data_IF_185194542952
#
_entry.id   IF_185194542952
#
_cell.length_a   1.000
_cell.length_b   1.000
_cell.length_c   1.000
_cell.angle_alpha   90.00
_cell.angle_beta   90.00
_cell.angle_gamma   90.00
#
_symmetry.space_group_name_H-M   'P 1'
#
loop_
_entity.id
_entity.type
_entity.pdbx_description
1 polymer ?
#
# COMPACT_ATOMS: atom_id res chain seq x y z
N UNK A 1 -9.23 -16.53 -15.74
CA UNK A 1 -9.85 -15.82 -14.76
C UNK A 1 -10.29 -16.18 -13.90
N UNK A 2 -9.98 -16.72 -12.98
CA UNK A 2 -10.37 -17.61 -11.52
C UNK A 2 -10.90 -16.63 -10.70
N UNK A 3 -11.60 -17.40 -10.15
CA UNK A 3 -12.54 -17.14 -8.82
C UNK A 3 -11.52 -16.89 -7.98
N UNK A 4 -10.32 -17.15 -7.48
CA UNK A 4 -9.60 -17.19 -6.48
C UNK A 4 -8.88 -15.61 -6.01
N UNK A 5 -9.03 -15.16 -7.50
CA UNK A 5 -8.24 -13.81 -7.59
C UNK A 5 -9.64 -12.56 -7.38
N UNK A 6 -10.44 -12.73 -7.54
CA UNK A 6 -11.75 -12.02 -6.97
C UNK A 6 -12.15 -12.17 -5.91
N UNK A 7 -11.90 -13.04 -5.17
CA UNK A 7 -11.91 -13.21 -3.94
C UNK A 7 -10.42 -12.12 -2.76
N UNK A 8 -9.96 -12.29 -3.17
CA UNK A 8 -8.55 -11.88 -3.12
C UNK A 8 -8.60 -10.03 -2.91
N UNK A 9 -9.07 -9.73 -3.53
CA UNK A 9 -9.13 -8.21 -4.02
C UNK A 9 -10.08 -7.72 -3.69
N UNK A 10 -11.21 -8.80 -3.45
CA UNK A 10 -12.49 -7.93 -2.59
C UNK A 10 -11.96 -8.25 -1.01
N UNK A 11 -11.00 -8.79 -0.57
CA UNK A 11 -10.63 -8.69 1.00
C UNK A 11 -9.64 -7.58 1.03
N UNK A 12 -8.61 -7.33 0.24
CA UNK A 12 -8.03 -5.96 -0.21
C UNK A 12 -9.00 -4.82 0.26
N UNK A 13 -9.98 -4.89 -0.07
CA UNK A 13 -11.31 -4.15 -0.47
C UNK A 13 -12.04 -3.83 0.94
N UNK A 14 -12.10 -5.31 1.37
CA UNK A 14 -13.79 -5.42 2.37
C UNK A 14 -13.09 -4.97 3.78
N UNK A 15 -11.60 -4.90 3.95
CA UNK A 15 -10.69 -4.34 5.22
C UNK A 15 -10.23 -3.22 4.65
N UNK A 16 -11.34 -2.29 4.17
CA UNK A 16 -10.90 -1.12 3.80
C UNK A 16 -12.82 0.03 4.03
N UNK A 17 -13.64 -0.41 4.38
CA UNK A 17 -14.61 -0.05 4.70
C UNK A 17 -14.51 0.76 5.64
N UNK A 18 -14.11 2.07 5.73
CA UNK A 18 -14.21 3.05 6.98
C UNK A 18 -15.13 3.11 7.92
N UNK A 19 -15.94 1.90 8.48
CA UNK A 19 -16.77 1.97 9.37
C UNK A 19 -15.99 1.90 10.75
N UNK A 20 -16.69 2.85 11.31
CA UNK A 20 -15.80 2.66 12.64
C UNK A 20 -16.23 1.31 13.77
N UNK A 21 -15.08 0.73 13.20
CA UNK A 21 -15.22 -0.92 14.15
C UNK A 21 -14.93 -0.14 15.64
N UNK A 22 -15.86 -1.10 16.02
CA UNK A 22 -15.80 -1.42 17.62
C UNK A 22 -14.48 -1.03 18.69
N UNK A 23 -14.11 -0.32 19.45
CA UNK A 23 -12.50 -0.13 19.73
C UNK A 23 -11.69 -1.61 20.32
N UNK A 24 -11.22 -2.43 19.12
CA UNK A 24 -10.14 -3.52 19.10
C UNK A 24 -8.95 -3.24 19.88
N UNK A 25 -8.37 -3.44 20.86
CA UNK A 25 -7.18 -2.96 21.96
C UNK A 25 -6.07 -1.92 20.58
N UNK A 26 -5.69 -0.83 20.81
CA UNK A 26 -4.83 0.16 20.10
C UNK A 26 -3.57 -0.76 19.74
N UNK A 27 -3.55 -1.76 18.86
CA UNK A 27 -1.98 -2.11 18.28
C UNK A 27 -2.33 -0.83 17.10
N UNK A 28 -1.31 0.45 17.21
CA UNK A 28 -1.37 1.42 16.62
C UNK A 28 -1.43 1.34 15.25
N UNK A 29 -2.48 2.43 14.58
CA UNK A 29 -2.84 1.98 12.83
C UNK A 29 -1.34 2.17 12.36
N UNK A 30 -0.32 2.74 12.42
CA UNK A 30 0.37 2.94 11.80
C UNK A 30 1.35 1.56 11.31
N UNK A 31 1.25 0.28 11.96
CA UNK A 31 2.03 -0.71 12.24
C UNK A 31 1.18 -1.86 11.04
N UNK A 32 0.27 -1.59 10.99
CA UNK A 32 -0.61 -2.30 10.24
C UNK A 32 -0.46 -1.79 9.20
N UNK A 33 -0.15 -0.55 8.71
CA UNK A 33 -0.14 0.19 7.21
C UNK A 33 1.13 -0.77 6.99
N UNK A 34 2.55 -0.51 8.21
CA UNK A 34 3.41 -1.07 7.76
C UNK A 34 3.73 -2.33 7.36
N UNK A 35 2.83 -3.45 7.87
CA UNK A 35 2.88 -4.31 7.56
C UNK A 35 2.34 -4.66 6.37
N UNK A 36 0.78 -3.84 6.19
CA UNK A 36 0.48 -4.04 4.45
C UNK A 36 1.37 -3.49 3.25
N UNK A 37 2.01 -2.51 3.62
CA UNK A 37 3.14 -2.21 2.84
C UNK A 37 4.23 -3.23 2.31
N UNK A 38 4.61 -3.18 3.47
CA UNK A 38 5.93 -4.64 3.22
C UNK A 38 5.20 -5.69 2.36
N UNK A 39 3.82 -6.34 2.91
CA UNK A 39 3.43 -7.32 1.94
C UNK A 39 3.25 -6.70 0.26
N UNK A 40 2.33 -5.36 0.09
CA UNK A 40 2.27 -5.24 -1.13
C UNK A 40 3.58 -5.05 -1.98
N UNK A 41 4.57 -4.21 -1.60
CA UNK A 41 5.79 -4.11 -1.72
C UNK A 41 6.61 -5.33 -2.73
N UNK A 42 6.62 -6.85 -1.44
CA UNK A 42 6.89 -8.08 -2.17
C UNK A 42 6.01 -8.23 -2.97
N UNK A 43 4.73 -8.15 -3.36
CA UNK A 43 4.03 -8.73 -4.52
C UNK A 43 4.00 -8.08 -5.70
N UNK A 44 4.61 -6.33 -5.19
CA UNK A 44 5.08 -5.82 -6.64
C UNK A 44 5.95 -6.13 -7.29
N UNK A 45 7.24 -6.67 -6.90
CA UNK A 45 8.72 -6.99 -7.14
C UNK A 45 8.39 -8.55 -7.99
N UNK A 46 7.46 -9.30 -7.09
CA UNK A 46 7.13 -10.91 -8.14
C UNK A 46 6.43 -10.91 -9.16
N UNK A 47 6.71 -10.29 -10.17
CA UNK A 47 6.43 -9.64 -11.28
C UNK A 47 6.22 -10.88 -12.20
N UNK A 48 7.13 -11.87 -12.50
CA UNK A 48 7.56 -13.44 -12.92
C UNK A 48 6.35 -13.92 -13.41
N UNK A 49 5.48 -13.98 -12.37
CA UNK A 49 4.23 -14.87 -12.80
C UNK A 49 2.83 -14.80 -12.53
N UNK A 50 2.31 -13.15 -13.20
CA UNK A 50 1.29 -12.79 -12.25
C UNK A 50 0.57 -12.21 -14.10
N UNK A 51 -0.85 -11.63 -14.28
CA UNK A 51 -1.61 -11.24 -14.80
C UNK A 51 -1.14 -9.92 -14.63
N UNK A 52 -1.22 -8.92 -15.80
CA UNK A 52 -1.04 -7.49 -15.69
C UNK A 52 -2.47 -6.85 -15.06
N UNK A 53 -3.54 -7.68 -15.45
CA UNK A 53 -4.95 -7.19 -14.12
C UNK A 53 -4.09 -7.00 -12.52
N UNK A 54 -4.13 -8.11 -12.42
CA UNK A 54 -3.30 -8.33 -10.80
C UNK A 54 -2.60 -7.15 -10.22
N UNK A 55 -1.37 -6.99 -11.72
CA UNK A 55 -0.13 -6.03 -11.42
C UNK A 55 -0.90 -4.77 -10.47
N UNK A 56 -1.51 -4.11 -11.71
CA UNK A 56 -3.09 -2.71 -11.76
C UNK A 56 -2.98 -2.72 -10.54
N UNK A 57 -3.64 -3.71 -10.33
CA UNK A 57 -4.46 -3.68 -8.66
C UNK A 57 -4.16 -4.12 -7.48
N UNK A 58 -2.44 -4.56 -7.83
CA UNK A 58 -1.39 -4.46 -6.38
C UNK A 58 -0.66 -3.13 -6.96
N UNK A 59 -0.24 -2.69 -7.72
CA UNK A 59 -0.01 -0.84 -7.41
C UNK A 59 -1.25 0.24 -6.72
N UNK A 60 -2.36 -0.14 -7.38
CA UNK A 60 -3.81 0.92 -6.48
C UNK A 60 -3.45 0.36 -5.63
N UNK A 61 -3.53 -0.55 -4.99
CA UNK A 61 -3.66 -0.99 -3.25
C UNK A 61 -2.49 -0.58 -2.42
N UNK A 62 -0.96 -0.91 -3.29
CA UNK A 62 0.19 0.29 -2.70
C UNK A 62 0.15 1.45 -2.71
N UNK A 63 -0.43 1.97 -3.24
CA UNK A 63 -0.71 3.73 -4.00
C UNK A 63 -1.69 4.12 -2.75
N UNK A 64 -2.57 3.81 -2.09
CA UNK A 64 -3.78 3.56 -1.59
C UNK A 64 -3.33 3.54 0.07
N UNK A 65 -2.30 2.60 -0.08
CA UNK A 65 -1.84 2.35 1.39
C UNK A 65 -0.50 3.40 1.83
N UNK A 66 0.10 4.23 0.53
CA UNK A 66 1.27 4.85 1.09
C UNK A 66 0.05 6.49 0.89
N UNK A 67 -0.63 6.37 0.74
CA UNK A 67 -1.47 7.97 0.78
C UNK A 67 -2.23 7.84 2.46
N UNK A 68 -2.33 6.58 2.97
CA UNK A 68 -2.92 6.56 4.22
C UNK A 68 -1.97 6.81 5.29
N UNK A 69 -1.07 6.12 5.14
CA UNK A 69 0.19 6.67 5.56
C UNK A 69 0.94 7.86 6.13
N UNK A 70 1.05 7.99 4.96
CA UNK A 70 1.50 9.71 4.79
C UNK A 70 0.38 10.85 5.15
N UNK A 71 -0.96 10.58 4.99
CA UNK A 71 -1.45 11.35 5.70
C UNK A 71 -1.88 11.34 7.70
N UNK A 72 -1.07 9.76 8.08
CA UNK A 72 -1.09 9.47 9.38
C UNK A 72 0.28 10.44 9.77
N UNK A 73 1.38 10.37 9.20
CA UNK A 73 2.70 10.92 9.62
C UNK A 73 2.86 12.30 9.21
N UNK A 74 1.80 13.13 8.41
CA UNK A 74 1.91 14.56 7.73
C UNK A 74 3.08 14.60 6.58
N UNK A 75 3.51 13.92 6.07
CA UNK A 75 4.03 13.59 4.62
C UNK A 75 3.23 14.32 3.76
N UNK A 76 3.39 14.89 2.88
CA UNK A 76 2.78 15.83 1.72
C UNK A 76 2.92 14.42 0.38
N UNK A 77 2.05 14.27 -0.25
CA UNK A 77 1.84 13.65 -0.89
C UNK A 77 1.24 13.51 -2.44
N UNK A 78 1.67 13.51 -3.84
CA UNK A 78 0.79 13.82 -5.12
C UNK A 78 0.61 12.70 -6.12
N UNK A 79 0.14 11.57 -5.20
CA UNK A 79 -0.06 10.03 -5.84
C UNK A 79 -1.23 10.18 -7.27
N UNK A 80 -2.29 10.72 -6.93
CA UNK A 80 -3.38 11.17 -8.06
C UNK A 80 -3.08 12.37 -8.82
N UNK A 81 -1.81 13.30 -8.92
CA UNK A 81 -1.81 13.49 -9.98
C UNK A 81 -0.87 13.64 -11.05
N UNK A 82 -0.01 12.79 -10.88
CA UNK A 82 1.26 12.47 -11.68
C UNK A 82 1.00 10.87 -12.48
N UNK A 83 1.37 10.69 -13.06
CA UNK A 83 1.42 9.45 -14.05
C UNK A 83 2.63 8.86 -14.89
N UNK A 84 2.91 7.68 -14.88
CA UNK A 84 4.06 6.89 -16.12
C UNK A 84 5.21 7.01 -14.79
N UNK A 85 6.00 7.57 -15.32
CA UNK A 85 6.97 7.43 -14.91
C UNK A 85 7.96 8.44 -13.70
N UNK A 86 6.63 9.81 -13.50
CA UNK A 86 6.63 10.46 -12.58
C UNK A 86 5.80 10.11 -11.72
N UNK A 87 4.46 8.58 -11.31
CA UNK A 87 4.38 8.17 -10.49
C UNK A 87 5.22 7.16 -9.89
N UNK A 88 5.76 6.55 -10.08
CA UNK A 88 7.10 5.65 -9.57
C UNK A 88 8.24 6.37 -9.09
N UNK A 89 8.15 7.49 -9.56
CA UNK A 89 9.29 8.53 -8.57
C UNK A 89 8.66 9.50 -7.30
N UNK A 90 7.41 9.84 -7.89
CA UNK A 90 6.55 9.98 -6.55
C UNK A 90 6.53 8.84 -5.25
N UNK A 91 6.28 7.43 -5.84
CA UNK A 91 6.34 6.79 -4.92
C UNK A 91 7.57 6.68 -4.35
N UNK A 92 8.99 6.46 -5.12
CA UNK A 92 9.87 6.24 -4.38
C UNK A 92 10.49 7.53 -2.97
N UNK A 93 10.08 8.85 -3.47
CA UNK A 93 9.89 9.77 -2.80
C UNK A 93 9.51 9.48 -1.37
N UNK A 94 8.11 9.45 -1.60
CA UNK A 94 7.10 8.91 -0.44
C UNK A 94 7.94 7.96 0.40
N UNK A 95 8.21 6.56 -0.27
CA UNK A 95 8.45 5.47 0.49
C UNK A 95 9.98 5.96 1.71
N UNK A 96 10.68 6.98 0.79
CA UNK A 96 11.60 7.34 1.52
C UNK A 96 11.27 8.50 2.78
N UNK A 97 10.40 9.09 2.59
CA UNK A 97 9.82 10.18 3.57
C UNK A 97 9.28 9.22 4.90
N UNK A 98 8.30 8.35 4.32
CA UNK A 98 7.73 7.11 5.16
C UNK A 98 8.90 6.48 6.14
N UNK A 99 9.91 6.07 5.78
CA UNK A 99 10.89 5.55 6.30
C UNK A 99 11.71 6.74 6.97
N UNK A 100 12.23 7.85 6.67
CA UNK A 100 13.13 8.78 7.51
C UNK A 100 11.86 8.91 8.68
N UNK A 101 10.33 9.23 8.66
CA UNK A 101 9.61 9.68 9.29
C UNK A 101 9.64 8.02 10.26
N UNK A 102 10.22 6.66 10.02
CA UNK A 102 10.29 5.64 11.04
C UNK A 102 9.47 4.48 10.52
N UNK A 103 8.98 4.54 9.68
CA UNK A 103 8.68 3.80 8.84
C UNK A 103 8.59 2.74 7.99
N UNK A 104 9.45 1.40 8.72
CA UNK A 104 10.12 0.79 8.01
C UNK A 104 9.33 -0.13 6.69
N UNK A 105 9.70 0.28 5.71
CA UNK A 105 8.75 -0.32 4.36
C UNK A 105 9.37 -1.58 3.47
N UNK A 106 10.76 -1.85 3.48
CA UNK A 106 11.98 -2.39 3.27
C UNK A 106 11.97 -3.31 4.59
N UNK A 107 11.58 -4.73 4.80
CA UNK A 107 13.02 -5.70 5.53
C UNK A 107 14.14 -5.22 5.39
N UNK A 108 15.16 -4.68 6.74
CA UNK A 108 16.66 -4.93 6.78
C UNK A 108 16.85 -6.05 6.22
N UNK A 109 18.16 -6.62 4.62
CA UNK A 109 18.56 -7.11 4.12
C UNK A 109 19.41 -7.85 5.29
#
# INVERSE_FOLDING_TARGET
MTMRNRLLLRRLDRRWDGTPADPAPPTPAIEFLAADLRRLYRHRLGIATQSLVWHIAVLRAYDARLRLASRCLGVPEHLDTVSGMDLEIERVRIESELEAAGLVLRAPS
#
